data_IF_154988348187
#
_entry.id   IF_154988348187
#
_cell.length_a   1.000
_cell.length_b   1.000
_cell.length_c   1.000
_cell.angle_alpha   90.00
_cell.angle_beta   90.00
_cell.angle_gamma   90.00
#
_symmetry.space_group_name_H-M   'P 1'
#
loop_
_entity.id
_entity.type
_entity.pdbx_description
1 polymer ?
#
# COMPACT_ATOMS: atom_id res chain seq x y z
N UNK A 1 -5.32 -14.27 1.02
CA UNK A 1 -5.89 -12.91 1.50
C UNK A 1 -5.21 -11.75 1.28
N UNK A 2 -5.12 -10.94 0.17
CA UNK A 2 -4.91 -9.44 0.58
C UNK A 2 -5.18 -8.70 1.15
N UNK A 3 -4.51 -7.75 2.19
CA UNK A 3 -4.99 -6.69 2.60
C UNK A 3 -4.45 -5.48 2.37
N UNK A 4 -5.26 -4.62 2.10
CA UNK A 4 -4.34 -3.03 1.65
C UNK A 4 -4.60 -2.29 2.91
N UNK A 5 -3.49 -1.69 3.36
CA UNK A 5 -3.08 -0.70 4.89
C UNK A 5 -2.73 0.34 3.83
N UNK A 6 -3.14 1.66 4.73
CA UNK A 6 -2.34 3.25 4.84
C UNK A 6 -0.73 2.99 5.50
N UNK A 7 -0.03 3.54 5.07
CA UNK A 7 1.84 3.35 5.35
C UNK A 7 1.88 4.73 5.89
N UNK A 8 2.65 5.04 6.90
CA UNK A 8 3.31 6.13 7.12
C UNK A 8 2.25 7.17 7.26
N UNK A 9 1.17 7.10 7.59
CA UNK A 9 0.16 7.96 7.38
C UNK A 9 0.71 9.54 8.52
N UNK A 10 1.62 8.67 9.84
CA UNK A 10 1.79 9.95 10.19
C UNK A 10 3.14 10.62 10.24
N UNK A 11 3.69 9.99 8.89
CA UNK A 11 4.63 11.55 8.50
C UNK A 11 3.26 12.62 7.77
N UNK A 12 2.60 12.54 8.16
CA UNK A 12 1.12 13.97 7.25
C UNK A 12 1.18 14.56 8.26
N UNK A 13 1.35 13.83 9.76
CA UNK A 13 0.72 14.89 10.66
C UNK A 13 1.34 16.35 10.57
N UNK A 14 2.87 16.25 10.72
CA UNK A 14 3.53 17.85 10.62
C UNK A 14 2.53 18.80 9.34
N UNK A 15 2.38 18.33 8.40
CA UNK A 15 2.24 18.63 6.86
C UNK A 15 0.73 19.30 7.30
N UNK A 16 -0.32 18.47 7.93
CA UNK A 16 -1.49 18.99 8.64
C UNK A 16 -1.98 19.67 9.37
N UNK A 17 -0.75 19.77 10.19
CA UNK A 17 -0.92 20.39 11.17
C UNK A 17 -1.37 19.79 12.75
N UNK A 18 -1.41 18.43 12.53
CA UNK A 18 -2.49 17.68 13.57
C UNK A 18 -0.98 17.08 14.31
N UNK A 19 -1.80 16.29 15.37
CA UNK A 19 -0.87 15.57 16.01
C UNK A 19 -1.26 14.02 16.04
N UNK A 20 -0.54 13.04 15.15
CA UNK A 20 -0.88 11.88 15.05
C UNK A 20 0.13 11.33 15.46
N UNK A 21 -0.10 9.55 16.56
CA UNK A 21 1.27 8.73 16.59
C UNK A 21 1.34 8.03 15.88
N UNK A 22 2.67 7.95 15.69
CA UNK A 22 3.34 6.73 14.49
C UNK A 22 2.38 5.51 14.80
N UNK A 23 1.37 5.18 14.47
CA UNK A 23 0.99 3.78 14.55
C UNK A 23 1.95 2.57 14.67
N UNK A 24 2.23 2.29 15.82
CA UNK A 24 2.71 1.39 16.08
C UNK A 24 1.76 0.04 16.03
N UNK A 25 1.76 -0.66 14.53
CA UNK A 25 1.32 -1.93 14.56
C UNK A 25 1.61 -2.59 15.79
N UNK A 26 2.75 -2.86 16.28
CA UNK A 26 3.43 -3.27 18.16
C UNK A 26 1.89 -3.16 18.58
N UNK A 27 1.38 -2.86 18.82
CA UNK A 27 -0.26 -2.89 19.75
C UNK A 27 -1.31 -3.16 19.21
N UNK A 28 -1.70 -3.28 17.58
CA UNK A 28 -2.52 -4.07 17.39
C UNK A 28 -1.84 -5.32 16.55
N UNK A 29 -2.21 -6.09 17.05
CA UNK A 29 -1.67 -7.83 16.97
C UNK A 29 -1.96 -8.23 15.63
N UNK A 30 -2.21 -7.32 14.92
CA UNK A 30 -3.03 -7.76 13.14
C UNK A 30 -2.12 -9.30 12.60
N UNK A 31 -0.87 -8.87 13.19
CA UNK A 31 -0.11 -9.87 12.48
C UNK A 31 -0.21 -11.27 13.43
N UNK A 32 -0.48 -11.21 14.92
CA UNK A 32 -0.53 -12.58 15.17
C UNK A 32 -2.07 -13.03 15.13
N UNK A 33 -2.91 -12.26 15.13
CA UNK A 33 -4.14 -12.85 14.61
C UNK A 33 -3.93 -13.17 13.38
N UNK A 34 -3.29 -12.76 12.38
CA UNK A 34 -3.17 -13.48 11.02
C UNK A 34 -2.44 -14.96 10.76
N UNK A 35 -1.73 -14.98 11.61
CA UNK A 35 -0.94 -16.11 11.88
C UNK A 35 -1.56 -17.47 11.97
N UNK A 36 -3.05 -17.48 12.28
CA UNK A 36 -4.08 -18.38 12.15
C UNK A 36 -4.62 -18.96 11.18
N UNK A 37 -4.40 -18.00 10.01
CA UNK A 37 -5.02 -18.61 8.98
C UNK A 37 -3.84 -19.98 8.02
N UNK A 38 -4.44 -20.85 7.49
CA UNK A 38 -3.62 -21.87 6.90
C UNK A 38 -3.57 -21.44 5.95
N UNK A 39 -3.54 -20.40 4.87
CA UNK A 39 -3.25 -19.36 3.68
C UNK A 39 -2.51 -18.35 3.53
N UNK A 40 -2.07 -17.94 2.66
CA UNK A 40 -0.60 -16.75 2.36
C UNK A 40 -1.87 -15.88 2.50
N UNK A 41 -1.27 -14.62 3.30
CA UNK A 41 -1.77 -13.35 3.81
C UNK A 41 -0.50 -12.06 3.06
N UNK A 42 -0.80 -11.44 2.52
CA UNK A 42 -0.03 -10.93 1.29
C UNK A 42 -0.53 -8.69 2.00
N UNK A 43 -0.08 -8.61 2.45
CA UNK A 43 0.26 -6.86 2.62
C UNK A 43 0.47 -6.01 2.00
N UNK A 44 0.14 -4.62 2.07
CA UNK A 44 0.47 -3.66 0.95
C UNK A 44 0.02 -2.68 1.62
N UNK A 45 0.77 -1.41 0.87
CA UNK A 45 -0.03 0.07 1.00
C UNK A 45 -1.26 -0.17 -0.08
N UNK A 46 -1.70 0.64 0.46
CA UNK A 46 -3.26 1.04 -0.14
C UNK A 46 -3.35 1.56 -1.23
N UNK A 47 -2.20 2.75 -1.84
CA UNK A 47 -2.08 3.06 -2.75
C UNK A 47 -1.78 2.15 -3.75
N UNK A 48 -0.68 1.39 -3.23
CA UNK A 48 0.07 0.54 -4.58
C UNK A 48 -0.32 -0.56 -4.59
N UNK A 49 -1.81 -0.88 -3.68
CA UNK A 49 -2.84 -1.71 -4.36
C UNK A 49 -3.68 -1.52 -5.47
N UNK A 50 -4.60 -0.22 -5.45
CA UNK A 50 -5.04 0.03 -5.91
C UNK A 50 -4.23 1.08 -7.48
N UNK A 51 -3.19 1.07 -7.41
CA UNK A 51 -2.88 1.13 -8.64
C UNK A 51 -2.60 0.04 -9.24
N UNK A 52 -1.63 -1.30 -8.70
CA UNK A 52 -2.23 -2.66 -9.09
C UNK A 52 -3.27 -2.70 -9.61
N UNK A 53 -4.30 -2.93 -8.91
CA UNK A 53 -5.92 -2.93 -9.01
C UNK A 53 -6.04 -1.91 -10.68
N UNK A 54 -6.10 -1.69 -10.98
CA UNK A 54 -5.72 -0.52 -11.57
C UNK A 54 -5.29 -0.99 -12.76
N UNK A 55 -4.13 -1.56 -13.14
CA UNK A 55 -3.06 -1.34 -13.95
C UNK A 55 -3.95 -3.32 -14.37
N UNK A 56 -4.58 -4.15 -13.89
CA UNK A 56 -5.08 -5.60 -13.96
C UNK A 56 -6.32 -5.31 -14.63
N UNK A 57 -7.06 -4.43 -13.79
CA UNK A 57 -8.12 -4.67 -13.85
C UNK A 57 -9.15 -3.04 -14.55
N UNK A 58 -8.65 -2.20 -14.84
CA UNK A 58 -8.74 -0.96 -15.37
C UNK A 58 -8.97 -1.35 -16.95
N UNK A 59 -10.54 -0.42 -17.34
CA UNK A 59 -10.66 -0.48 -18.49
C UNK A 59 -10.15 0.44 -19.50
N UNK A 60 -8.75 0.84 -19.08
CA UNK A 60 -7.82 1.73 -19.30
C UNK A 60 -6.95 0.87 -20.19
N UNK A 61 -6.78 1.36 -21.84
CA UNK A 61 -5.44 0.88 -22.75
C UNK A 61 -4.22 1.56 -21.67
N UNK A 62 -3.92 1.38 -21.19
CA UNK A 62 -2.93 1.89 -20.41
C UNK A 62 -1.16 1.79 -21.11
N UNK A 63 -0.60 2.30 -20.76
CA UNK A 63 0.48 2.35 -22.00
C UNK A 63 1.59 1.41 -21.08
N UNK A 64 2.59 0.99 -21.57
CA UNK A 64 3.40 0.14 -20.39
C UNK A 64 4.66 0.54 -19.66
N UNK A 65 4.36 1.74 -19.66
CA UNK A 65 4.82 2.76 -18.79
C UNK A 65 4.13 4.32 -18.69
N UNK A 66 3.91 4.03 -17.05
CA UNK A 66 3.32 5.27 -16.51
C UNK A 66 3.33 5.49 -14.91
N UNK A 67 2.88 7.03 -14.68
CA UNK A 67 3.27 6.93 -13.61
C UNK A 67 1.92 7.46 -13.01
N UNK A 68 0.98 6.68 -11.70
CA UNK A 68 -0.15 6.65 -11.31
C UNK A 68 -0.23 7.57 -10.13
N UNK A 69 -0.21 9.06 -10.28
CA UNK A 69 -0.70 10.17 -9.18
C UNK A 69 -2.16 10.15 -8.46
N UNK A 70 -2.16 9.79 -7.29
CA UNK A 70 -3.63 10.09 -6.20
C UNK A 70 -3.34 11.34 -5.81
N UNK A 71 -4.49 12.26 -5.90
CA UNK A 71 -4.49 13.71 -5.02
C UNK A 71 -5.84 13.43 -3.85
N UNK A 72 -5.92 13.10 -2.95
CA UNK A 72 -6.96 13.19 -2.15
C UNK A 72 -6.09 13.63 -0.97
N UNK A 73 -6.75 13.08 0.24
CA UNK A 73 -6.84 14.09 1.93
C UNK A 73 -4.83 13.89 1.68
N UNK A 74 -4.51 12.67 1.28
CA UNK A 74 -2.82 12.53 0.84
C UNK A 74 -2.54 12.40 -0.37
N UNK A 75 -1.06 12.79 -0.92
CA UNK A 75 -0.91 12.40 -1.78
C UNK A 75 0.07 11.25 -2.15
N UNK A 76 -0.88 10.15 -3.09
CA UNK A 76 -0.24 8.81 -3.42
C UNK A 76 0.30 8.63 -4.95
N UNK A 77 0.54 7.05 -4.67
CA UNK A 77 1.49 7.23 -6.61
C UNK A 77 1.59 5.97 -6.40
N UNK A 78 2.11 5.47 -7.72
CA UNK A 78 2.74 4.23 -8.24
C UNK A 78 3.17 4.42 -9.70
N UNK A 79 4.57 3.82 -9.62
CA UNK A 79 5.62 3.67 -10.92
C UNK A 79 5.64 2.43 -11.39
N UNK A 80 4.94 2.46 -12.85
CA UNK A 80 4.97 1.04 -13.44
C UNK A 80 5.75 1.21 -15.06
N UNK A 81 7.24 0.41 -15.03
CA UNK A 81 7.25 0.35 -15.96
C UNK A 81 7.65 -1.06 -16.39
N UNK A 82 7.43 -1.28 -17.79
CA UNK A 82 7.26 -2.83 -18.28
C UNK A 82 5.83 -3.85 -17.96
N UNK A 83 4.69 -2.67 -17.34
CA UNK A 83 3.86 -3.24 -17.20
C UNK A 83 3.91 -4.26 -15.66
N UNK A 84 5.12 -3.47 -14.68
CA UNK A 84 5.34 -4.27 -13.41
C UNK A 84 5.49 -2.85 -12.71
N UNK A 85 4.49 -3.26 -11.43
CA UNK A 85 4.18 -1.83 -10.45
C UNK A 85 5.68 -1.77 -9.62
N UNK A 86 6.32 -0.86 -9.55
CA UNK A 86 7.61 -0.76 -8.74
C UNK A 86 6.92 0.33 -7.11
N UNK A 87 6.93 -0.66 -5.91
CA UNK A 87 6.58 -0.52 -5.29
C UNK A 87 7.47 0.04 -4.57
N UNK A 88 7.33 1.03 -3.42
CA UNK A 88 8.62 1.45 -2.17
C UNK A 88 9.30 -0.16 -1.66
N UNK A 89 10.87 0.35 -1.40
CA UNK A 89 11.18 -1.06 -1.13
C UNK A 89 10.74 -1.48 0.50
N UNK A 90 9.63 -1.05 1.29
CA UNK A 90 9.83 -1.21 2.47
C UNK A 90 8.37 -2.03 2.44
N UNK A 91 8.19 -3.33 1.41
CA UNK A 91 6.99 -4.62 1.66
C UNK A 91 8.05 -5.68 2.37
N UNK A 92 7.21 -5.25 3.93
CA UNK A 92 7.94 -7.14 4.90
C UNK A 92 7.28 -8.09 4.23
N UNK A 93 7.52 -8.61 3.36
CA UNK A 93 6.90 -9.91 2.86
C UNK A 93 7.19 -11.25 4.45
N UNK A 94 5.93 -10.83 4.89
CA UNK A 94 5.88 -12.47 5.88
C UNK A 94 5.55 -13.37 5.24
N UNK A 95 6.91 -14.29 4.43
CA UNK A 95 7.12 -15.21 4.02
C UNK A 95 6.97 -16.61 5.15
N UNK A 96 5.94 -17.43 5.74
CA UNK A 96 6.50 -18.27 6.28
C UNK A 96 7.45 -19.48 5.40
#
# INVERSE_FOLDING_TARGET
>A
MGIALPYFLWEWASVIGVKMKKWQLEGLDLFTNLVHFDFPILLGNDASCACGAELVFGNSDLPSEFLYLYFGYFIGGGVVIGNRLFTQVRQEILVH
#
